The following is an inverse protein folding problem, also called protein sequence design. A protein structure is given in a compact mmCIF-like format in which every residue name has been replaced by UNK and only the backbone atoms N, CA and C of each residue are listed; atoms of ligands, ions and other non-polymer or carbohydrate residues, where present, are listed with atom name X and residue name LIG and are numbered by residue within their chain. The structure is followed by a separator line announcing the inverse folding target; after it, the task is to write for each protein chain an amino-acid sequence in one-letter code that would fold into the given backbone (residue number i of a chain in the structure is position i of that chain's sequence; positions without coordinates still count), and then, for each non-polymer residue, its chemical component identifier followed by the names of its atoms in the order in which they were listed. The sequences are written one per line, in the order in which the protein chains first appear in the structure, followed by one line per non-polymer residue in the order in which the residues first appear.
data_IF_524556007328
#
_entry.id   IF_524556007328
#
_cell.length_a   1.000
_cell.length_b   1.000
_cell.length_c   1.000
_cell.angle_alpha   90.00
_cell.angle_beta   90.00
_cell.angle_gamma   90.00
#
_symmetry.space_group_name_H-M   'P 1'
#
loop_
_entity.id
_entity.type
_entity.pdbx_description
1 polymer ?
#
# COMPACT_ATOMS: atom_id res chain seq x y z
N UNK A 1 -41.55 -14.78 2.84
CA UNK A 1 -40.39 -13.64 2.60
C UNK A 1 -40.43 -12.52 3.21
N UNK A 2 -41.84 -12.52 4.03
CA UNK A 2 -41.61 -10.74 5.26
C UNK A 2 -41.70 -11.22 6.41
N UNK A 3 -41.44 -12.51 6.89
CA UNK A 3 -40.90 -12.24 8.28
C UNK A 3 -39.45 -12.02 8.81
N UNK A 4 -38.45 -12.51 7.48
CA UNK A 4 -37.08 -12.45 8.37
C UNK A 4 -36.34 -11.02 8.57
N UNK A 5 -37.92 -9.85 7.39
CA UNK A 5 -37.03 -8.63 8.04
C UNK A 5 -37.24 -8.26 9.23
N UNK A 6 -38.39 -8.58 9.60
CA UNK A 6 -38.76 -7.75 11.23
C UNK A 6 -37.65 -7.73 12.36
N UNK A 7 -36.76 -8.90 12.11
CA UNK A 7 -36.18 -9.47 13.12
C UNK A 7 -34.94 -8.76 13.04
N UNK A 8 -34.24 -8.13 12.48
CA UNK A 8 -32.65 -7.35 12.15
C UNK A 8 -32.89 -5.98 12.02
N UNK A 9 -34.15 -5.43 12.51
CA UNK A 9 -34.38 -3.90 12.75
C UNK A 9 -34.39 -3.51 14.23
N UNK A 10 -33.95 -4.61 15.30
CA UNK A 10 -34.01 -4.45 16.98
C UNK A 10 -32.81 -4.54 17.10
N UNK A 11 -31.55 -4.32 16.47
CA UNK A 11 -30.32 -3.80 17.07
C UNK A 11 -29.75 -2.65 16.32
N UNK A 12 -30.18 -1.82 16.89
CA UNK A 12 -29.33 -0.29 16.25
C UNK A 12 -29.87 0.72 17.52
N UNK A 13 -29.79 -0.06 18.66
CA UNK A 13 -29.80 0.84 19.88
C UNK A 13 -29.10 0.09 20.88
N UNK A 14 -27.80 -0.04 21.23
CA UNK A 14 -26.99 0.02 22.18
C UNK A 14 -25.30 0.73 22.05
N UNK A 15 -25.72 1.95 21.86
CA UNK A 15 -24.61 2.99 22.04
C UNK A 15 -24.05 3.08 23.46
N UNK A 16 -23.05 2.64 23.86
CA UNK A 16 -22.49 2.77 25.35
C UNK A 16 -21.75 4.37 25.54
N UNK A 17 -22.31 5.90 25.34
CA UNK A 17 -21.86 6.86 25.43
C UNK A 17 -20.83 6.45 27.12
N UNK A 18 -19.22 6.70 26.34
CA UNK A 18 -18.43 6.83 27.10
C UNK A 18 -18.04 8.01 27.79
N UNK A 19 -18.63 9.03 28.73
CA UNK A 19 -18.62 10.38 29.08
C UNK A 19 -17.49 10.16 30.18
N UNK A 20 -16.15 10.95 30.18
CA UNK A 20 -15.34 10.91 30.60
C UNK A 20 -15.66 12.35 31.70
N UNK A 21 -15.87 11.77 33.29
CA UNK A 21 -15.90 12.66 34.30
C UNK A 21 -15.02 14.34 34.69
N UNK A 22 -15.43 15.10 34.69
CA UNK A 22 -14.93 16.17 35.15
C UNK A 22 -14.19 15.92 36.66
N UNK A 23 -13.73 16.96 37.40
CA UNK A 23 -13.31 17.53 38.37
C UNK A 23 -12.36 16.76 39.49
N UNK A 24 -10.84 17.18 39.29
CA UNK A 24 -11.42 17.84 40.76
C UNK A 24 -10.23 19.25 40.42
N UNK A 25 -10.48 20.61 40.75
CA UNK A 25 -9.73 21.45 40.64
C UNK A 25 -9.24 21.34 42.88
N UNK A 26 -8.00 21.49 43.14
CA UNK A 26 -7.52 21.10 44.17
C UNK A 26 -6.21 22.62 44.09
N UNK A 27 -6.66 23.69 44.17
CA UNK A 27 -5.84 25.10 45.13
C UNK A 27 -4.72 24.92 44.81
N UNK A 28 -3.76 25.93 44.48
CA UNK A 28 -3.15 26.87 45.12
C UNK A 28 -1.23 26.26 44.96
N UNK A 29 -0.45 27.02 44.33
CA UNK A 29 0.82 27.70 44.29
C UNK A 29 1.47 28.51 43.36
N UNK A 30 1.28 29.57 43.50
CA UNK A 30 2.15 30.34 42.45
C UNK A 30 3.60 30.50 42.41
N UNK A 31 4.19 29.64 42.46
CA UNK A 31 5.60 29.52 42.29
C UNK A 31 6.22 29.38 40.82
N UNK A 32 6.71 30.84 40.53
CA UNK A 32 7.42 31.62 39.37
C UNK A 32 8.75 30.70 39.38
N UNK A 33 8.75 29.64 38.49
CA UNK A 33 10.34 29.95 37.76
C UNK A 33 9.86 29.34 36.49
N UNK A 34 10.00 30.76 35.88
CA UNK A 34 10.01 31.58 34.51
C UNK A 34 11.56 30.45 34.17
N UNK A 35 11.55 28.73 34.24
CA UNK A 35 12.46 28.09 33.12
C UNK A 35 12.75 28.85 31.51
N UNK A 36 13.64 29.10 31.59
CA UNK A 36 14.58 30.17 30.45
C UNK A 36 14.39 28.83 29.97
N UNK A 37 13.54 28.34 28.61
CA UNK A 37 13.55 27.27 27.45
C UNK A 37 14.84 27.18 27.19
N UNK A 38 16.25 27.32 27.22
CA UNK A 38 17.12 26.93 26.46
C UNK A 38 16.74 25.94 25.62
N UNK A 39 16.20 26.70 24.60
CA UNK A 39 15.59 26.08 23.13
C UNK A 39 16.95 25.81 22.56
N UNK A 40 17.64 24.81 23.24
CA UNK A 40 18.98 24.43 22.18
C UNK A 40 18.36 24.18 20.50
N UNK A 41 19.20 24.84 19.57
CA UNK A 41 18.91 25.00 18.30
C UNK A 41 18.25 23.46 17.14
N UNK A 42 19.35 22.62 18.33
CA UNK A 42 18.76 21.28 18.11
C UNK A 42 18.28 20.45 18.71
N UNK A 43 17.34 21.00 19.75
CA UNK A 43 16.19 20.01 20.41
C UNK A 43 17.04 19.38 21.19
N UNK A 44 16.32 18.34 22.08
CA UNK A 44 17.04 17.30 23.08
C UNK A 44 17.89 16.20 22.58
N UNK A 45 18.57 15.24 22.62
CA UNK A 45 19.32 14.06 23.16
C UNK A 45 17.65 13.22 22.88
N UNK A 46 17.05 12.95 23.26
CA UNK A 46 16.13 12.18 23.12
C UNK A 46 15.35 12.45 21.87
N UNK A 47 14.86 13.54 21.43
CA UNK A 47 14.23 13.66 20.20
C UNK A 47 15.34 13.43 18.76
N UNK A 48 16.52 13.45 18.94
CA UNK A 48 16.98 13.51 17.97
C UNK A 48 17.65 11.90 17.64
N UNK A 49 17.23 11.47 18.60
CA UNK A 49 17.42 10.01 18.80
C UNK A 49 16.14 9.28 18.45
N UNK A 50 15.28 9.60 18.15
CA UNK A 50 13.58 9.43 17.57
C UNK A 50 13.88 10.06 16.47
N UNK A 51 14.87 11.12 15.93
CA UNK A 51 14.74 11.62 14.50
C UNK A 51 15.79 10.20 13.88
N UNK A 52 16.26 10.25 14.04
CA UNK A 52 17.23 8.78 13.95
C UNK A 52 17.37 7.71 13.31
N UNK A 53 16.37 6.86 14.27
CA UNK A 53 15.23 5.93 14.47
C UNK A 53 14.67 6.20 13.46
N UNK A 54 13.19 7.49 13.00
CA UNK A 54 12.44 7.41 11.79
C UNK A 54 13.37 7.51 10.88
N UNK A 55 14.88 8.12 10.10
CA UNK A 55 15.09 8.32 9.12
C UNK A 55 15.65 6.61 8.73
N UNK A 56 16.14 6.21 9.51
CA UNK A 56 16.39 4.87 9.07
C UNK A 56 15.27 3.93 9.00
N UNK A 57 14.16 3.70 9.82
CA UNK A 57 13.20 3.07 9.24
C UNK A 57 12.50 3.47 7.51
N UNK A 58 12.61 4.90 7.63
CA UNK A 58 12.27 5.36 6.18
C UNK A 58 13.09 5.16 4.97
N UNK A 59 14.40 4.89 4.90
CA UNK A 59 15.37 4.52 4.36
C UNK A 59 15.34 2.72 4.18
N UNK A 60 15.26 1.72 5.14
CA UNK A 60 14.68 0.51 4.96
C UNK A 60 13.12 0.21 4.30
N UNK A 61 11.89 0.90 4.59
CA UNK A 61 11.32 0.43 3.79
C UNK A 61 10.78 0.88 2.63
N UNK A 62 11.80 2.32 2.19
CA UNK A 62 12.08 2.59 0.63
C UNK A 62 13.07 1.22 -0.03
N UNK A 63 14.18 0.83 0.96
CA UNK A 63 14.92 -0.11 0.05
C UNK A 63 13.78 -1.23 -0.52
N UNK A 64 13.69 -1.60 1.38
CA UNK A 64 12.64 -2.86 0.76
C UNK A 64 10.96 -2.93 -0.53
N UNK A 65 10.66 -1.36 -0.14
CA UNK A 65 9.41 -1.51 -1.54
C UNK A 65 10.42 -1.60 -3.10
N UNK A 66 11.64 -1.19 -3.51
CA UNK A 66 12.51 -0.62 -4.64
C UNK A 66 12.87 -2.14 -4.72
N UNK A 67 13.27 -3.39 -3.80
CA UNK A 67 13.77 -4.44 -4.29
C UNK A 67 12.23 -5.80 -4.48
N UNK A 68 10.85 -5.36 -3.82
CA UNK A 68 10.03 -5.42 -4.26
C UNK A 68 9.43 -5.17 -5.81
N UNK A 69 9.39 -4.11 -6.02
CA UNK A 69 9.67 -3.69 -7.53
C UNK A 69 10.29 -4.69 -8.59
N UNK A 70 11.37 -4.46 -8.21
CA UNK A 70 12.64 -5.45 -9.26
C UNK A 70 12.42 -6.77 -9.36
N UNK A 71 11.73 -7.25 -7.87
CA UNK A 71 10.90 -8.72 -8.07
C UNK A 71 10.00 -8.79 -8.93
N UNK A 72 9.09 -7.85 -8.71
CA UNK A 72 7.85 -7.79 -9.84
C UNK A 72 8.12 -7.48 -10.89
N UNK A 73 9.31 -6.53 -11.62
CA UNK A 73 9.48 -6.86 -12.82
C UNK A 73 10.06 -8.03 -13.43
N UNK A 74 10.81 -8.59 -12.57
CA UNK A 74 11.52 -9.54 -13.04
C UNK A 74 10.44 -11.03 -12.99
N UNK A 75 9.56 -11.21 -12.42
CA UNK A 75 8.27 -12.10 -12.37
C UNK A 75 7.56 -12.07 -13.27
N UNK A 76 7.14 -10.83 -13.97
CA UNK A 76 6.43 -10.07 -14.92
C UNK A 76 6.83 -10.79 -16.28
N UNK A 77 8.06 -10.61 -16.58
CA UNK A 77 9.33 -10.64 -17.37
C UNK A 77 9.31 -12.21 -18.03
N UNK A 78 9.29 -12.87 -16.88
CA UNK A 78 9.55 -14.89 -16.59
C UNK A 78 8.34 -15.04 -17.34
N UNK A 79 7.11 -14.48 -16.69
CA UNK A 79 5.68 -14.82 -17.22
C UNK A 79 5.65 -14.86 -18.64
N UNK A 80 5.75 -13.40 -19.03
CA UNK A 80 5.71 -12.68 -20.70
C UNK A 80 6.50 -14.16 -21.12
N UNK A 81 8.14 -14.41 -20.65
CA UNK A 81 8.87 -15.17 -21.43
C UNK A 81 8.55 -16.70 -21.57
N UNK A 82 7.80 -17.18 -20.50
CA UNK A 82 6.78 -18.56 -20.33
C UNK A 82 5.89 -18.73 -21.18
N UNK A 83 5.25 -17.34 -21.61
CA UNK A 83 3.48 -17.36 -22.37
C UNK A 83 4.35 -17.40 -24.04
N UNK A 84 5.35 -16.88 -24.01
CA UNK A 84 6.19 -16.45 -25.77
C UNK A 84 5.89 -18.06 -26.01
N UNK A 85 6.99 -18.61 -24.98
CA UNK A 85 7.12 -20.13 -25.61
C UNK A 85 6.68 -21.18 -25.55
N UNK A 86 5.50 -20.96 -24.98
CA UNK A 86 4.40 -22.33 -24.55
C UNK A 86 3.00 -21.61 -24.92
N UNK A 87 2.53 -20.56 -25.65
CA UNK A 87 1.46 -19.70 -26.00
C UNK A 87 0.31 -20.28 -25.04
N UNK A 88 0.63 -20.57 -23.52
CA UNK A 88 0.00 -20.53 -22.62
C UNK A 88 0.69 -20.72 -21.54
N UNK A 89 -0.45 -20.79 -20.25
CA UNK A 89 0.57 -20.23 -18.74
C UNK A 89 0.23 -21.35 -17.79
N UNK A 90 1.27 -21.95 -17.53
CA UNK A 90 1.61 -22.70 -16.83
C UNK A 90 0.88 -23.23 -15.22
N UNK A 91 0.87 -23.88 -14.92
CA UNK A 91 0.47 -24.14 -13.15
C UNK A 91 1.43 -23.02 -12.55
N UNK A 92 2.45 -23.42 -12.83
CA UNK A 92 4.15 -22.63 -12.08
C UNK A 92 3.91 -20.72 -12.30
N UNK A 93 3.44 -20.99 -13.91
CA UNK A 93 3.57 -18.77 -14.41
C UNK A 93 2.16 -18.38 -13.27
N UNK A 94 1.36 -19.42 -13.04
CA UNK A 94 0.05 -18.72 -12.25
C UNK A 94 0.20 -18.59 -11.02
N UNK A 95 1.20 -19.11 -10.12
CA UNK A 95 1.58 -19.23 -8.75
C UNK A 95 2.92 -17.72 -8.81
N UNK A 96 3.55 -17.43 -9.94
CA UNK A 96 4.29 -16.26 -10.57
C UNK A 96 3.45 -15.13 -10.24
N UNK A 97 1.95 -15.36 -11.16
CA UNK A 97 1.43 -14.10 -11.08
C UNK A 97 0.94 -13.90 -9.84
N UNK A 98 0.85 -15.03 -9.03
CA UNK A 98 -0.22 -14.82 -7.53
C UNK A 98 0.44 -14.41 -6.74
N UNK A 99 2.21 -14.16 -6.93
CA UNK A 99 3.20 -13.37 -5.96
C UNK A 99 3.25 -12.50 -6.85
N UNK A 100 3.34 -12.05 -7.78
CA UNK A 100 3.12 -10.64 -8.70
C UNK A 100 2.18 -9.80 -7.78
N UNK A 101 1.01 -10.29 -7.91
CA UNK A 101 -0.34 -9.31 -6.89
C UNK A 101 -0.10 -9.18 -5.60
N UNK A 102 0.88 -9.81 -5.58
CA UNK A 102 1.25 -9.79 -3.03
C UNK A 102 2.33 -8.99 -3.52
N UNK A 103 3.03 -8.48 -4.41
CA UNK A 103 4.42 -7.61 -4.46
C UNK A 103 3.97 -6.26 -4.70
N UNK A 104 2.83 -6.29 -5.78
CA UNK A 104 2.42 -4.90 -6.58
C UNK A 104 1.34 -4.47 -5.20
N UNK A 105 0.54 -4.92 -4.42
CA UNK A 105 0.31 -4.63 -2.96
C UNK A 105 0.94 -4.29 -2.55
N UNK A 106 1.90 -5.00 -1.90
CA UNK A 106 2.64 -3.96 -0.78
C UNK A 106 3.90 -2.54 -1.49
N UNK A 107 4.14 -2.51 -2.86
CA UNK A 107 4.40 -1.52 -3.15
C UNK A 107 3.48 -0.11 -3.01
N UNK A 108 2.47 -0.36 -2.65
CA UNK A 108 1.11 0.47 -3.65
C UNK A 108 0.94 0.67 -2.24
N UNK A 109 0.75 0.10 -1.16
CA UNK A 109 0.75 0.20 0.31
C UNK A 109 1.67 1.11 0.75
N UNK A 110 2.84 0.86 0.48
CA UNK A 110 4.15 1.62 1.11
C UNK A 110 4.04 3.23 0.48
N UNK A 111 3.72 3.60 -0.52
CA UNK A 111 3.41 4.84 -1.06
C UNK A 111 2.00 5.35 -0.93
N UNK A 112 0.95 4.81 -0.27
CA UNK A 112 0.22 5.56 0.96
C UNK A 112 -1.17 5.10 -0.31
N UNK A 113 -1.32 3.72 -1.02
CA UNK A 113 -2.61 3.47 -2.06
C UNK A 113 -3.16 2.46 -1.11
N UNK A 114 -4.68 3.35 -1.13
CA UNK A 114 -5.34 2.23 -0.03
C UNK A 114 -6.36 1.20 -1.40
N UNK A 115 -6.75 -0.40 -0.54
CA UNK A 115 -7.46 -1.43 -1.11
C UNK A 115 -8.40 -1.42 -2.30
N UNK A 116 -9.05 -0.01 -2.24
CA UNK A 116 -10.53 0.05 -2.88
C UNK A 116 -10.42 1.75 -3.75
N UNK A 117 -9.51 0.65 -5.26
CA UNK A 117 -10.05 1.84 -6.24
C UNK A 117 -10.02 0.74 -7.65
N UNK A 118 -11.27 0.21 -8.15
CA UNK A 118 -11.41 -0.31 -9.38
C UNK A 118 -11.55 0.84 -10.25
N UNK A 119 -10.16 1.33 -11.05
CA UNK A 119 -10.40 2.04 -11.94
C UNK A 119 -10.73 1.63 -13.10
N UNK A 120 -11.44 2.32 -14.27
CA UNK A 120 -11.92 1.93 -15.78
C UNK A 120 -10.80 1.90 -16.58
N UNK A 121 -9.69 0.53 -16.24
CA UNK A 121 -9.06 0.37 -17.03
C UNK A 121 -9.33 -0.21 -18.30
N UNK A 122 -8.65 0.19 -19.43
CA UNK A 122 -8.80 -0.46 -20.72
C UNK A 122 -7.98 -2.02 -21.07
N UNK A 123 -8.33 -3.38 -20.61
CA UNK A 123 -8.01 -4.05 -20.61
C UNK A 123 -8.04 -5.38 -22.10
N UNK A 124 -6.84 -5.49 -22.44
CA UNK A 124 -7.14 -6.48 -23.61
C UNK A 124 -7.79 -7.83 -23.35
N UNK A 125 -8.19 -7.82 -24.53
CA UNK A 125 -8.76 -9.65 -24.60
C UNK A 125 -8.21 -10.43 -25.19
N UNK A 126 -6.93 -10.09 -25.48
CA UNK A 126 -5.96 -11.49 -26.36
C UNK A 126 -4.99 -11.42 -24.73
N UNK A 127 -4.60 -12.89 -24.57
CA UNK A 127 -3.59 -13.38 -23.29
C UNK A 127 -2.21 -12.36 -23.32
N UNK A 128 -1.75 -12.35 -24.91
CA UNK A 128 -1.06 -12.11 -25.49
C UNK A 128 -0.58 -10.81 -25.14
N UNK A 129 -1.42 -9.85 -25.65
CA UNK A 129 -1.53 -8.60 -25.38
C UNK A 129 -1.36 -8.14 -23.67
N UNK A 130 -2.07 -8.87 -23.34
CA UNK A 130 -2.29 -8.45 -21.52
C UNK A 130 -1.37 -8.73 -20.88
N UNK A 131 -0.11 -10.10 -21.00
CA UNK A 131 1.29 -10.83 -20.54
C UNK A 131 2.30 -9.56 -21.04
N UNK A 132 2.13 -8.93 -22.39
CA UNK A 132 3.34 -7.84 -23.29
C UNK A 132 2.87 -6.89 -21.80
N UNK A 133 1.29 -5.85 -22.17
CA UNK A 133 1.12 -4.93 -20.93
C UNK A 133 1.56 -5.39 -19.74
N UNK A 134 1.27 -6.44 -18.84
CA UNK A 134 1.77 -6.66 -17.53
C UNK A 134 3.26 -6.79 -17.85
N UNK A 135 4.24 -6.93 -18.62
CA UNK A 135 5.51 -6.75 -18.35
C UNK A 135 6.15 -5.05 -18.52
N UNK A 136 5.36 -4.75 -19.26
CA UNK A 136 5.57 -2.92 -19.31
C UNK A 136 5.61 -2.40 -18.31
N UNK A 137 3.94 -2.87 -17.48
CA UNK A 137 3.63 -2.10 -16.05
C UNK A 137 4.63 -2.50 -14.93
N UNK A 138 4.64 -3.34 -15.20
CA UNK A 138 5.70 -4.13 -13.67
C UNK A 138 7.47 -3.44 -14.21
N UNK A 139 7.66 -3.09 -15.53
CA UNK A 139 9.35 -2.26 -15.46
C UNK A 139 8.95 -0.61 -15.38
N UNK A 140 7.73 -0.13 -15.85
CA UNK A 140 7.38 0.97 -15.61
C UNK A 140 6.80 1.53 -13.66
N UNK A 141 6.48 0.40 -13.08
CA UNK A 141 6.53 0.65 -11.38
C UNK A 141 7.75 0.65 -10.82
N UNK A 142 9.08 -0.40 -11.15
CA UNK A 142 9.94 -0.32 -11.16
C UNK A 142 11.05 0.60 -11.11
N UNK A 143 10.39 1.59 -12.07
CA UNK A 143 11.35 3.22 -12.62
C UNK A 143 10.78 3.91 -11.79
N UNK A 144 9.19 3.79 -12.08
CA UNK A 144 8.47 4.97 -10.69
C UNK A 144 9.48 4.76 -9.36
N UNK A 145 9.48 3.65 -9.01
CA UNK A 145 9.66 3.27 -7.29
C UNK A 145 11.21 3.70 -7.22
N UNK A 146 11.87 3.41 -7.99
CA UNK A 146 13.28 3.99 -7.82
C UNK A 146 13.43 5.24 -8.06
N UNK A 147 12.83 6.12 -8.75
CA UNK A 147 12.29 8.10 -8.82
C UNK A 147 12.21 8.26 -7.52
N UNK A 148 10.92 7.47 -6.83
CA UNK A 148 10.39 8.55 -5.78
C UNK A 148 11.09 8.50 -4.81
N UNK A 149 11.32 9.40 -3.82
CA UNK A 149 11.50 9.95 -2.59
C UNK A 149 11.17 8.77 -1.72
N UNK A 150 11.69 9.02 -0.24
CA UNK A 150 11.31 7.84 0.60
C UNK A 150 10.10 8.89 1.44
N UNK A 151 10.31 9.92 1.25
CA UNK A 151 8.96 10.49 2.00
C UNK A 151 8.12 11.46 1.26
N UNK A 152 7.67 10.82 0.01
CA UNK A 152 7.11 11.21 -1.02
C UNK A 152 5.82 10.54 -1.77
N UNK A 153 4.53 11.00 -1.43
CA UNK A 153 3.30 10.04 -1.78
C UNK A 153 3.23 9.83 -3.08
N UNK A 154 3.78 8.83 -3.93
CA UNK A 154 3.92 8.55 -5.61
C UNK A 154 2.85 8.49 -6.39
N UNK A 155 1.62 9.10 -6.81
CA UNK A 155 0.53 8.93 -7.35
C UNK A 155 0.95 8.24 -8.84
N UNK A 156 2.09 8.37 -9.29
CA UNK A 156 2.89 7.36 -10.60
C UNK A 156 2.79 6.09 -10.18
N UNK A 157 3.34 5.85 -8.71
CA UNK A 157 3.45 4.63 -8.44
C UNK A 157 1.86 3.52 -7.99
N UNK A 158 0.98 4.59 -7.44
CA UNK A 158 -0.08 4.17 -7.35
C UNK A 158 -0.99 3.41 -8.43
N UNK A 159 -1.22 4.74 -9.24
CA UNK A 159 -2.19 4.62 -10.54
C UNK A 159 -0.73 3.43 -11.24
N UNK A 160 0.03 2.89 -11.92
CA UNK A 160 0.68 1.90 -12.26
C UNK A 160 0.31 0.74 -11.63
N UNK A 161 0.64 0.61 -10.28
CA UNK A 161 0.48 -0.44 -9.84
C UNK A 161 -1.00 -1.22 -9.34
N UNK A 162 -2.10 0.20 -9.35
CA UNK A 162 -3.71 -0.44 -9.50
C UNK A 162 -3.72 -0.59 -10.89
N UNK A 163 -3.32 -0.16 -12.00
CA UNK A 163 -3.45 -0.82 -13.52
C UNK A 163 -2.74 -2.34 -13.77
N UNK A 164 -1.79 -2.48 -12.88
CA UNK A 164 -0.88 -3.99 -12.88
C UNK A 164 -2.10 -5.11 -12.41
N UNK A 165 -2.86 -4.70 -11.19
CA UNK A 165 -3.18 -5.16 -10.43
C UNK A 165 -4.88 -5.88 -11.22
N UNK A 166 -5.12 -4.56 -11.76
CA UNK A 166 -6.89 -5.14 -12.36
C UNK A 166 -6.45 -5.73 -13.87
N UNK A 167 -4.62 -5.76 -14.54
CA UNK A 167 -4.18 -6.65 -14.85
C UNK A 167 -4.27 -7.84 -14.65
N UNK A 168 -3.52 -8.18 -13.71
CA UNK A 168 -3.66 -9.31 -13.28
C UNK A 168 -4.76 -10.04 -13.04
N UNK A 169 -6.17 -9.45 -12.31
CA UNK A 169 -7.27 -10.30 -12.14
C UNK A 169 -7.88 -10.72 -13.40
N UNK A 170 -7.62 -9.50 -14.44
CA UNK A 170 -8.41 -9.89 -15.42
C UNK A 170 -7.91 -11.18 -16.70
N UNK A 171 -5.92 -11.55 -16.00
CA UNK A 171 -5.31 -12.50 -16.68
C UNK A 171 -6.00 -13.90 -16.35
N UNK A 172 -5.95 -13.51 -14.84
CA UNK A 172 -6.66 -14.89 -14.16
C UNK A 172 -7.70 -15.29 -14.98
N UNK A 173 -8.63 -14.38 -15.02
CA UNK A 173 -10.03 -14.37 -15.74
C UNK A 173 -10.79 -14.73 -16.66
N UNK A 174 -9.31 -14.90 -17.56
CA UNK A 174 -9.12 -15.06 -19.30
C UNK A 174 -9.01 -16.68 -19.40
N UNK A 175 -8.60 -17.58 -17.91
CA UNK A 175 -8.45 -18.55 -18.10
C UNK A 175 -9.44 -19.48 -19.01
N UNK A 176 -9.19 -20.41 -20.05
CA UNK A 176 -10.05 -21.24 -20.35
C UNK A 176 -10.19 -22.27 -19.00
#
# INVERSE_FOLDING_TARGET
MACFYLLMLLILLLSPATAFAQQNDGLLAPGLRSGKRDVSPLGSPEEEMRGRVAIKAAEEAHEESTDRAREAAQLAADIRTAFERNQKLAADDLKKLERLEKLTRKVRGHVGGSEDQDLPVDLPRELDVATAKLAEMADLLQKNVEKTSRHVIAVSVIDTANEMLDLIRHIRSMKP
#
